data_IF_304743958871
#
_entry.id   IF_304743958871
#
_cell.length_a   1.000
_cell.length_b   1.000
_cell.length_c   1.000
_cell.angle_alpha   90.00
_cell.angle_beta   90.00
_cell.angle_gamma   90.00
#
_symmetry.space_group_name_H-M   'P 1'
#
loop_
_entity.id
_entity.type
_entity.pdbx_description
1 polymer ?
#
# COMPACT_ATOMS: atom_id res chain seq x y z
N UNK A 1 -1.94 9.18 15.34
CA UNK A 1 -0.85 8.04 15.54
C UNK A 1 -1.33 7.15 13.45
N UNK A 2 0.06 7.33 12.92
CA UNK A 2 -0.49 6.24 11.50
C UNK A 2 0.28 4.81 11.80
N UNK A 3 0.13 3.97 10.68
CA UNK A 3 0.86 3.01 10.90
C UNK A 3 2.31 2.23 11.82
N UNK A 4 3.27 3.37 11.36
CA UNK A 4 4.36 3.38 12.38
C UNK A 4 4.68 2.97 13.34
N UNK A 5 3.71 3.64 14.79
CA UNK A 5 3.82 3.08 15.54
C UNK A 5 4.73 3.37 17.23
N UNK A 6 6.44 3.52 16.46
CA UNK A 6 7.12 4.39 16.57
C UNK A 6 6.59 5.92 17.21
N UNK A 7 5.85 7.42 16.26
CA UNK A 7 5.29 8.18 16.91
C UNK A 7 4.32 8.19 17.48
N UNK A 8 4.40 8.68 18.77
CA UNK A 8 3.10 8.50 19.68
C UNK A 8 3.01 10.34 20.08
N UNK A 9 3.83 10.66 20.11
CA UNK A 9 3.86 12.20 20.50
C UNK A 9 4.68 13.27 19.90
N UNK A 10 4.52 14.47 19.76
CA UNK A 10 5.45 15.45 19.64
C UNK A 10 6.83 15.32 20.66
N UNK A 11 8.21 15.32 20.30
CA UNK A 11 9.68 15.57 21.05
C UNK A 11 9.05 16.41 21.99
N UNK A 12 9.72 16.63 23.59
CA UNK A 12 9.39 17.17 24.75
C UNK A 12 7.85 17.34 25.33
N UNK A 13 7.28 16.76 25.04
CA UNK A 13 5.56 17.19 25.15
C UNK A 13 5.27 15.64 25.56
N UNK A 14 4.64 15.78 26.95
CA UNK A 14 3.58 14.91 27.37
C UNK A 14 2.44 14.33 26.68
N UNK A 15 1.91 14.70 26.18
CA UNK A 15 0.71 14.76 25.47
C UNK A 15 0.42 14.26 24.33
N UNK A 16 -0.34 13.30 24.43
CA UNK A 16 -0.61 12.18 23.77
C UNK A 16 -0.78 12.91 22.41
N UNK A 17 -0.58 12.00 21.18
CA UNK A 17 -0.92 12.44 19.84
C UNK A 17 -0.38 13.91 18.86
N UNK A 18 -0.98 13.04 17.45
CA UNK A 18 0.33 13.81 16.39
C UNK A 18 -1.29 14.70 15.68
N UNK A 19 -0.67 15.70 15.35
CA UNK A 19 -1.38 16.32 13.59
C UNK A 19 -1.28 16.00 12.98
N UNK A 20 -2.45 15.52 12.02
CA UNK A 20 -2.53 15.23 10.31
C UNK A 20 -1.52 14.36 10.01
N UNK A 21 -1.73 13.26 10.85
CA UNK A 21 -0.71 11.91 9.97
C UNK A 21 -1.37 11.87 8.62
N UNK A 22 -0.45 11.90 7.24
CA UNK A 22 -0.53 11.90 5.79
C UNK A 22 -1.47 10.52 5.27
N UNK A 23 -1.11 9.58 5.94
CA UNK A 23 -1.64 7.90 5.88
C UNK A 23 -3.11 8.54 6.54
N UNK A 24 -3.28 8.73 7.94
CA UNK A 24 -4.59 9.23 8.30
C UNK A 24 -5.82 9.97 7.86
N UNK A 25 -5.20 11.08 6.75
CA UNK A 25 -5.75 11.93 6.48
C UNK A 25 -6.14 11.48 5.30
N UNK A 26 -5.26 11.13 4.05
CA UNK A 26 -5.64 10.61 2.81
C UNK A 26 -6.58 10.19 2.68
N UNK A 27 -6.41 8.44 3.78
CA UNK A 27 -7.42 7.25 3.72
C UNK A 27 -8.45 8.03 4.24
N UNK A 28 -9.00 8.58 5.56
CA UNK A 28 -10.33 9.66 5.87
C UNK A 28 -10.91 10.70 4.63
N UNK A 29 -9.90 10.86 3.78
CA UNK A 29 -10.79 12.17 2.31
C UNK A 29 -10.88 10.54 1.79
N UNK A 30 -10.37 9.80 1.51
CA UNK A 30 -10.29 8.16 0.53
C UNK A 30 -11.40 8.02 0.93
N UNK A 31 -12.08 7.50 1.96
CA UNK A 31 -13.22 6.89 2.49
C UNK A 31 -14.84 7.56 2.47
N UNK A 32 -14.81 8.56 3.02
CA UNK A 32 -15.61 10.11 2.47
C UNK A 32 -16.08 9.94 1.27
N UNK A 33 -15.12 10.48 -0.05
CA UNK A 33 -14.78 10.16 -0.90
C UNK A 33 -16.32 8.69 -1.91
N UNK A 34 -15.89 7.74 -1.06
CA UNK A 34 -16.20 6.43 -1.25
C UNK A 34 -17.28 5.66 -0.98
N UNK A 35 -17.99 6.61 0.21
CA UNK A 35 -19.08 6.70 1.05
C UNK A 35 -20.30 7.25 0.03
N UNK A 36 -19.67 8.66 -0.47
CA UNK A 36 -20.15 9.79 -1.17
C UNK A 36 -20.55 8.72 -2.78
N UNK A 37 -20.02 8.17 -3.09
CA UNK A 37 -19.38 7.64 -4.59
C UNK A 37 -20.78 6.87 -4.28
N UNK A 38 -20.65 5.45 -3.27
CA UNK A 38 -21.47 4.09 -3.27
C UNK A 38 -23.34 4.88 -3.01
N UNK A 39 -23.68 5.54 -2.47
CA UNK A 39 -24.74 6.61 -2.49
C UNK A 39 -25.22 6.52 -3.58
N UNK A 40 -24.18 7.73 -4.61
CA UNK A 40 -24.90 7.66 -5.93
C UNK A 40 -24.42 6.05 -6.55
N UNK A 41 -24.48 5.01 -5.99
CA UNK A 41 -24.58 3.88 -7.63
C UNK A 41 -25.77 3.25 -7.11
N UNK A 42 -26.45 3.23 -5.89
CA UNK A 42 -27.78 2.94 -5.59
C UNK A 42 -29.09 3.94 -6.11
N UNK A 43 -30.30 2.91 -6.58
CA UNK A 43 -31.84 3.57 -7.07
C UNK A 43 -32.06 4.56 -5.22
N UNK A 44 -33.11 5.13 -5.85
CA UNK A 44 -33.82 6.02 -4.82
C UNK A 44 -33.92 6.12 -3.98
N UNK A 45 -34.99 5.00 -4.49
CA UNK A 45 -35.28 3.85 -2.76
C UNK A 45 -34.74 3.17 -1.91
N UNK A 46 -33.44 2.69 -2.24
CA UNK A 46 -32.55 1.80 -1.40
C UNK A 46 -31.88 3.25 -0.78
N UNK A 47 -31.38 4.14 -1.33
CA UNK A 47 -30.68 5.11 -0.65
C UNK A 47 -31.33 5.93 0.09
N UNK A 48 -32.94 6.11 0.21
CA UNK A 48 -33.59 6.54 1.06
C UNK A 48 -34.01 5.55 2.40
N UNK A 49 -33.67 4.55 1.83
CA UNK A 49 -33.87 3.47 3.11
C UNK A 49 -32.50 3.35 3.60
N UNK A 50 -31.18 3.37 2.86
CA UNK A 50 -30.26 3.23 3.63
C UNK A 50 -29.89 4.31 4.53
N UNK A 51 -30.21 5.42 3.79
CA UNK A 51 -29.93 6.81 4.97
C UNK A 51 -30.64 6.47 6.11
N UNK A 52 -32.19 6.60 5.59
CA UNK A 52 -32.92 6.56 7.07
C UNK A 52 -32.62 5.63 8.33
N UNK A 53 -31.89 3.99 7.59
CA UNK A 53 -31.26 2.99 8.75
C UNK A 53 -30.12 3.16 9.37
N UNK A 54 -28.99 4.20 8.97
CA UNK A 54 -28.11 4.73 9.44
C UNK A 54 -27.90 6.47 10.00
N UNK A 55 -29.65 6.65 9.22
CA UNK A 55 -29.42 8.10 10.29
C UNK A 55 -28.43 9.28 9.70
N UNK A 56 -28.39 9.10 8.54
CA UNK A 56 -27.48 10.21 7.60
C UNK A 56 -28.28 11.35 7.61
N UNK A 57 -27.75 12.42 7.56
CA UNK A 57 -28.68 13.95 7.41
C UNK A 57 -27.78 14.28 6.08
N UNK A 58 -28.28 14.74 5.04
CA UNK A 58 -27.78 15.69 4.32
C UNK A 58 -26.73 16.86 4.13
N UNK A 59 -27.18 17.15 5.20
CA UNK A 59 -25.88 18.12 5.64
C UNK A 59 -24.53 17.33 6.37
N UNK A 60 -24.60 16.18 6.76
CA UNK A 60 -23.71 15.03 6.70
C UNK A 60 -22.57 14.75 5.17
N UNK A 61 -23.65 14.54 4.55
CA UNK A 61 -23.17 14.21 3.08
C UNK A 61 -22.26 15.36 2.26
N UNK A 62 -23.04 17.08 2.85
CA UNK A 62 -22.21 18.02 2.10
C UNK A 62 -20.72 18.12 3.19
N UNK A 63 -21.06 17.54 4.19
CA UNK A 63 -19.77 17.89 4.86
C UNK A 63 -18.77 16.55 4.59
N UNK A 64 -19.30 15.62 4.61
CA UNK A 64 -18.16 14.72 3.78
C UNK A 64 -17.52 14.76 2.18
N UNK A 65 -17.78 15.63 2.10
CA UNK A 65 -17.50 16.19 0.26
C UNK A 65 -16.78 17.16 0.83
N UNK A 66 -16.77 18.11 1.77
CA UNK A 66 -16.18 19.06 2.11
C UNK A 66 -14.73 18.76 2.65
N UNK A 67 -14.70 17.62 3.44
CA UNK A 67 -13.49 17.21 4.17
C UNK A 67 -12.80 16.31 3.16
N UNK A 68 -13.24 15.61 2.22
CA UNK A 68 -13.07 14.52 1.03
C UNK A 68 -12.10 15.58 0.30
N UNK A 69 -12.45 16.98 0.19
CA UNK A 69 -11.42 17.62 -0.59
C UNK A 69 -10.73 18.91 -0.02
N UNK A 70 -10.61 19.37 1.24
CA UNK A 70 -9.94 19.73 2.11
C UNK A 70 -8.90 19.37 2.81
N UNK A 71 -9.39 18.18 3.69
CA UNK A 71 -8.06 17.56 3.99
C UNK A 71 -7.08 18.04 3.76
N UNK A 72 -6.49 18.34 5.27
CA UNK A 72 -5.03 18.97 4.93
C UNK A 72 -3.75 17.66 5.37
N UNK A 73 -3.00 17.34 4.19
CA UNK A 73 -1.86 16.60 3.89
C UNK A 73 -0.38 17.38 4.47
N UNK A 74 0.16 17.00 5.05
CA UNK A 74 1.32 18.02 5.44
C UNK A 74 2.73 17.39 4.51
N UNK A 75 3.29 18.40 3.66
CA UNK A 75 4.57 17.93 2.56
C UNK A 75 5.68 19.05 3.48
N UNK A 76 6.95 18.54 2.84
CA UNK A 76 8.10 19.07 3.27
C UNK A 76 9.09 19.35 2.38
N UNK A 77 10.59 20.07 2.17
CA UNK A 77 11.23 20.25 1.33
C UNK A 77 11.08 20.13 -0.18
N UNK A 78 11.54 19.52 -0.98
CA UNK A 78 10.71 19.57 -2.27
C UNK A 78 9.86 18.21 -2.42
N UNK A 79 8.83 18.69 -1.72
CA UNK A 79 7.48 17.85 -2.49
C UNK A 79 7.54 16.40 -1.16
N UNK A 80 7.97 15.94 -0.37
CA UNK A 80 8.01 14.75 0.26
C UNK A 80 6.76 14.94 1.33
N UNK A 81 6.26 13.78 1.33
CA UNK A 81 5.03 14.08 2.30
C UNK A 81 5.30 13.16 3.35
N UNK A 82 5.30 14.22 3.92
CA UNK A 82 5.43 14.25 5.77
C UNK A 82 4.63 13.33 6.50
N UNK A 83 5.13 12.46 7.28
CA UNK A 83 4.45 11.52 7.95
C UNK A 83 3.47 12.30 8.83
N UNK A 84 3.81 13.19 9.39
CA UNK A 84 2.69 14.02 10.23
C UNK A 84 2.82 15.53 10.26
N UNK A 85 2.75 16.45 10.89
CA UNK A 85 2.97 17.85 10.52
C UNK A 85 3.76 18.00 11.69
N UNK A 86 5.11 18.56 11.02
CA UNK A 86 5.72 18.65 12.09
C UNK A 86 7.40 17.74 12.20
N UNK A 87 6.85 16.82 11.19
CA UNK A 87 7.99 15.54 11.24
C UNK A 87 9.14 16.11 10.52
N UNK A 88 9.23 17.13 9.32
CA UNK A 88 10.38 17.89 8.87
C UNK A 88 11.45 18.42 10.10
N UNK A 89 10.99 18.83 11.37
CA UNK A 89 11.64 19.37 12.70
C UNK A 89 12.03 17.97 13.48
N UNK A 90 12.13 17.04 13.22
CA UNK A 90 12.57 15.91 14.03
C UNK A 90 14.08 15.33 13.58
N UNK A 91 15.01 15.25 14.46
CA UNK A 91 16.02 15.04 13.98
C UNK A 91 16.74 13.83 13.17
N UNK A 92 17.49 13.89 12.76
CA UNK A 92 18.05 12.77 11.34
C UNK A 92 18.31 11.80 12.92
N UNK A 93 18.27 10.35 11.92
CA UNK A 93 18.74 9.64 13.21
C UNK A 93 20.31 8.76 12.68
N UNK A 94 21.24 8.45 13.28
CA UNK A 94 22.20 8.00 13.42
C UNK A 94 22.45 6.29 12.83
N UNK A 95 21.70 6.18 11.68
CA UNK A 95 21.32 4.94 10.98
C UNK A 95 22.78 4.20 10.93
N UNK A 96 23.92 4.46 10.25
CA UNK A 96 25.04 4.19 10.43
C UNK A 96 25.57 3.56 11.76
N UNK A 97 26.13 4.13 12.91
CA UNK A 97 26.20 4.17 13.73
C UNK A 97 25.85 3.17 14.83
N UNK A 98 24.45 3.01 14.87
CA UNK A 98 24.02 2.24 15.51
C UNK A 98 23.53 0.79 14.81
N UNK A 99 23.92 0.64 13.63
CA UNK A 99 24.09 -0.68 12.93
C UNK A 99 25.45 -1.44 13.32
N UNK A 100 26.69 -0.40 12.92
CA UNK A 100 28.15 -0.61 13.60
C UNK A 100 27.94 -1.21 15.00
N UNK A 101 27.17 -0.47 15.84
CA UNK A 101 27.21 -0.94 17.30
C UNK A 101 26.28 -1.95 17.85
N UNK A 102 25.42 -2.47 17.28
CA UNK A 102 24.16 -3.28 17.80
C UNK A 102 23.85 -3.84 16.70
N UNK A 103 24.07 -4.48 15.46
CA UNK A 103 23.66 -5.47 14.68
C UNK A 103 22.79 -4.85 13.81
N UNK A 104 21.93 -5.51 14.16
CA UNK A 104 20.46 -5.45 14.09
C UNK A 104 19.65 -4.11 15.15
N UNK A 105 18.97 -3.36 14.24
CA UNK A 105 18.35 -2.56 14.81
C UNK A 105 16.51 -2.33 14.57
N UNK A 106 16.27 -3.54 14.28
CA UNK A 106 14.87 -3.83 14.14
C UNK A 106 14.13 -3.41 15.43
N UNK A 107 14.82 -3.77 16.28
CA UNK A 107 13.86 -3.51 18.04
C UNK A 107 14.60 -2.05 18.25
N UNK A 108 14.39 -1.07 17.31
CA UNK A 108 15.34 0.67 17.50
C UNK A 108 14.49 0.33 18.50
N UNK A 109 13.17 1.14 18.86
CA UNK A 109 12.42 1.18 19.83
C UNK A 109 13.09 0.69 21.54
N UNK A 110 13.28 -0.23 21.14
CA UNK A 110 13.88 -1.05 22.96
C UNK A 110 15.79 -0.41 23.04
N UNK A 111 16.18 -0.32 21.66
CA UNK A 111 17.26 0.42 21.99
C UNK A 111 17.78 1.75 22.30
N UNK A 112 16.76 2.67 22.05
CA UNK A 112 16.78 3.83 22.06
C UNK A 112 16.13 4.22 23.74
N UNK A 113 15.44 3.25 24.40
CA UNK A 113 14.64 3.15 25.59
C UNK A 113 15.90 2.67 26.48
N UNK A 114 16.45 1.41 26.08
CA UNK A 114 17.39 1.28 26.76
C UNK A 114 18.88 2.79 27.04
N UNK A 115 18.95 3.47 26.45
CA UNK A 115 19.96 4.37 26.21
C UNK A 115 19.17 6.10 26.86
N UNK A 116 17.82 5.83 27.95
CA UNK A 116 17.13 6.86 27.94
C UNK A 116 16.76 7.94 26.78
N UNK A 117 16.62 7.78 25.83
CA UNK A 117 16.14 8.45 24.35
C UNK A 117 15.02 7.68 23.83
N UNK A 118 14.61 8.64 22.53
CA UNK A 118 13.21 8.42 22.45
C UNK A 118 13.16 8.44 20.69
N UNK A 119 12.46 7.29 19.95
CA UNK A 119 12.45 7.34 18.29
C UNK A 119 11.78 8.62 18.25
N UNK A 120 10.96 9.04 18.91
CA UNK A 120 9.83 10.61 18.63
C UNK A 120 10.48 11.26 18.10
N UNK A 121 11.79 11.58 18.84
CA UNK A 121 12.79 12.55 18.45
C UNK A 121 13.36 12.81 17.45
N UNK A 122 13.25 11.32 16.70
CA UNK A 122 14.22 11.03 15.29
C UNK A 122 13.11 11.12 14.24
N UNK A 123 13.52 11.30 12.78
CA UNK A 123 13.17 11.41 11.56
C UNK A 123 13.21 9.19 11.50
N UNK A 124 12.71 8.66 12.16
CA UNK A 124 12.78 7.34 11.96
C UNK A 124 11.40 6.50 12.19
N UNK A 125 11.40 5.42 11.38
CA UNK A 125 9.61 4.88 11.49
C UNK A 125 10.61 3.17 11.65
N UNK A 126 9.53 2.86 12.26
CA UNK A 126 9.25 1.02 12.60
C UNK A 126 8.66 0.53 11.32
N UNK A 127 8.04 1.03 10.55
CA UNK A 127 7.60 0.37 9.41
C UNK A 127 6.86 1.58 8.32
N UNK A 128 6.48 0.76 7.41
CA UNK A 128 5.48 1.80 6.22
C UNK A 128 4.56 2.70 6.27
N UNK A 129 4.48 3.79 6.51
CA UNK A 129 3.61 5.25 6.77
C UNK A 129 2.87 5.97 5.61
N UNK A 130 3.56 6.37 5.23
CA UNK A 130 3.61 6.94 4.07
C UNK A 130 3.62 6.12 2.59
N UNK A 131 4.73 5.29 2.96
CA UNK A 131 4.76 4.35 1.61
C UNK A 131 3.64 3.26 1.89
N UNK A 132 2.77 3.17 2.42
CA UNK A 132 1.44 2.20 2.83
C UNK A 132 0.52 2.70 1.57
N UNK A 133 0.56 4.16 1.67
CA UNK A 133 -0.34 4.74 0.10
C UNK A 133 0.48 4.39 -1.06
N UNK A 134 1.19 4.15 -1.18
CA UNK A 134 1.74 3.41 -2.72
C UNK A 134 1.60 2.19 -2.41
N UNK A 135 1.51 1.61 -1.59
CA UNK A 135 1.23 -0.09 -1.45
C UNK A 135 -0.33 -0.15 -2.02
N UNK A 136 -1.53 0.77 -0.97
CA UNK A 136 -2.73 0.28 -1.11
C UNK A 136 -3.47 1.00 -2.13
N UNK A 137 -2.71 2.16 -3.11
CA UNK A 137 -3.31 2.72 -4.53
C UNK A 137 -3.17 2.65 -5.49
N UNK A 138 -2.66 2.30 -7.00
CA UNK A 138 -2.51 2.83 -7.88
C UNK A 138 -2.00 4.31 -8.17
N UNK A 139 -0.69 4.25 -9.18
CA UNK A 139 -0.09 5.66 -9.20
C UNK A 139 -0.99 6.57 -9.62
N UNK A 140 -1.93 6.07 -10.54
CA UNK A 140 -3.67 6.65 -11.54
C UNK A 140 -4.15 6.94 -10.24
N UNK A 141 -4.60 6.09 -9.38
CA UNK A 141 -6.19 6.76 -8.26
C UNK A 141 -4.93 7.37 -7.00
N UNK A 142 -3.65 7.63 -7.04
CA UNK A 142 -2.78 8.65 -6.12
C UNK A 142 -3.01 9.75 -6.56
N UNK A 143 -2.74 9.86 -7.94
CA UNK A 143 -2.60 11.56 -8.47
C UNK A 143 -4.14 11.65 -8.16
N UNK A 144 -5.16 11.12 -8.79
CA UNK A 144 -6.79 11.37 -8.71
C UNK A 144 -6.61 12.07 -7.52
N UNK A 145 -6.43 11.00 -6.95
CA UNK A 145 -6.67 11.29 -4.54
C UNK A 145 -6.32 12.62 -4.58
N UNK A 146 -4.81 12.33 -4.54
CA UNK A 146 -4.27 13.90 -4.64
C UNK A 146 -4.42 15.39 -5.30
N UNK A 147 -4.83 14.97 -6.29
CA UNK A 147 -5.65 15.85 -7.34
C UNK A 147 -7.15 17.00 -6.69
N UNK A 148 -7.93 16.00 -6.15
CA UNK A 148 -8.77 15.72 -5.29
C UNK A 148 -8.78 16.63 -4.30
N UNK A 149 -7.72 16.49 -3.42
CA UNK A 149 -7.61 17.00 -2.23
C UNK A 149 -7.05 18.78 -2.64
N UNK A 150 -6.44 18.79 -3.78
CA UNK A 150 -5.91 20.36 -4.00
C UNK A 150 -4.59 20.50 -4.41
N UNK A 151 -3.46 19.03 -3.99
CA UNK A 151 -2.11 18.80 -3.90
C UNK A 151 -1.33 18.21 -5.06
N UNK A 152 -0.19 18.88 -5.88
CA UNK A 152 0.03 18.69 -7.12
C UNK A 152 0.57 17.02 -7.08
N UNK A 153 0.50 16.48 -7.74
CA UNK A 153 1.00 15.03 -7.58
C UNK A 153 1.50 14.61 -9.06
N UNK A 154 3.41 15.05 -9.16
CA UNK A 154 4.32 14.40 -10.23
C UNK A 154 4.37 12.92 -10.32
N UNK A 155 5.17 12.54 -11.28
CA UNK A 155 5.79 11.23 -11.46
C UNK A 155 6.72 10.62 -10.68
N UNK A 156 7.97 11.79 -10.34
CA UNK A 156 8.32 11.86 -9.58
C UNK A 156 8.69 11.86 -8.04
N UNK A 157 6.87 12.03 -7.36
CA UNK A 157 6.44 11.99 -5.86
C UNK A 157 6.61 10.42 -5.64
N UNK A 158 6.42 9.47 -6.13
CA UNK A 158 6.63 8.06 -5.69
C UNK A 158 7.95 7.72 -5.48
N UNK A 159 8.61 7.79 -6.46
CA UNK A 159 10.35 7.43 -6.11
C UNK A 159 10.96 8.48 -5.23
N UNK A 160 10.82 9.77 -5.39
CA UNK A 160 11.10 10.58 -3.99
C UNK A 160 10.77 9.81 -2.90
N UNK A 161 9.15 9.97 -2.42
CA UNK A 161 9.42 9.56 -1.14
C UNK A 161 9.63 8.15 -0.70
N UNK A 162 10.06 7.36 -1.49
CA UNK A 162 9.99 5.56 -1.06
C UNK A 162 11.88 6.04 -1.04
N UNK A 163 12.73 6.89 -1.94
CA UNK A 163 14.38 7.15 -1.83
C UNK A 163 14.12 7.65 -0.27
N UNK A 164 12.95 8.46 -0.17
CA UNK A 164 12.85 9.17 1.39
C UNK A 164 12.89 8.15 2.82
N UNK A 165 11.68 7.40 2.86
CA UNK A 165 11.72 6.81 3.58
C UNK A 165 12.09 5.43 3.84
N UNK A 166 12.62 4.51 2.75
CA UNK A 166 13.43 3.80 2.36
C UNK A 166 14.68 3.83 3.33
N UNK A 167 15.20 4.88 3.50
CA UNK A 167 16.51 5.49 4.33
C UNK A 167 16.33 5.66 5.90
N UNK A 168 15.05 5.41 6.56
CA UNK A 168 14.39 5.87 7.46
C UNK A 168 13.71 4.79 8.34
N UNK A 169 13.74 3.75 7.80
CA UNK A 169 12.90 2.50 8.24
C UNK A 169 13.75 1.47 8.99
N UNK A 170 13.88 1.83 10.17
CA UNK A 170 14.22 0.33 10.83
C UNK A 170 14.07 -1.31 10.50
N UNK A 171 12.37 -1.49 10.14
CA UNK A 171 11.88 -2.74 9.42
C UNK A 171 11.66 -3.66 11.06
N UNK A 172 11.20 -2.96 11.66
CA UNK A 172 11.12 -3.80 13.26
C UNK A 172 9.85 -4.26 12.87
N UNK A 173 8.51 -4.83 12.23
CA UNK A 173 7.96 -5.34 11.96
C UNK A 173 7.99 -6.06 10.72
N UNK A 174 7.06 -7.37 10.53
CA UNK A 174 7.31 -7.94 9.36
C UNK A 174 6.58 -7.48 7.69
N UNK A 175 5.46 -6.82 8.49
CA UNK A 175 4.36 -5.84 7.39
C UNK A 175 5.45 -5.40 6.76
N UNK A 176 6.57 -4.27 7.19
CA UNK A 176 7.27 -3.38 6.58
C UNK A 176 7.56 -3.48 5.08
N UNK A 177 8.67 -4.98 5.30
CA UNK A 177 9.43 -6.07 4.76
C UNK A 177 8.23 -5.96 3.11
N UNK A 178 6.75 -6.63 3.36
CA UNK A 178 6.19 -6.54 2.42
C UNK A 178 5.52 -5.70 1.70
N UNK A 179 5.91 -4.07 2.39
CA UNK A 179 4.92 -2.96 1.77
C UNK A 179 6.39 -2.54 1.42
N UNK A 180 7.60 -2.51 1.45
CA UNK A 180 9.06 -2.00 0.94
C UNK A 180 9.10 -3.01 -0.34
N UNK A 181 8.97 -4.50 -0.46
CA UNK A 181 8.65 -5.31 -1.63
C UNK A 181 8.35 -4.39 -2.67
N UNK A 182 6.75 -4.74 -2.23
CA UNK A 182 5.81 -3.77 -2.86
C UNK A 182 6.61 -2.47 -3.73
N UNK A 183 6.73 -1.28 -3.03
CA UNK A 183 6.98 0.03 -3.44
C UNK A 183 8.59 -0.06 -4.44
N UNK A 184 8.87 -0.98 -4.03
CA UNK A 184 10.68 -1.31 -4.53
C UNK A 184 10.00 -2.49 -6.36
N UNK A 185 9.23 -3.20 -6.44
CA UNK A 185 8.92 -3.78 -7.34
C UNK A 185 9.16 -3.76 -8.72
N UNK A 186 8.87 -1.90 -8.92
CA UNK A 186 9.28 -1.49 -9.95
C UNK A 186 10.11 -0.66 -10.23
N UNK A 187 11.09 -0.40 -9.51
CA UNK A 187 11.86 0.46 -9.41
C UNK A 187 13.67 -0.04 -9.12
N UNK A 188 13.40 -1.25 -8.48
CA UNK A 188 14.90 -1.97 -7.66
C UNK A 188 14.14 -3.48 -7.28
N UNK A 189 14.26 -4.22 -8.47
CA UNK A 189 13.96 -5.66 -8.48
C UNK A 189 14.24 -6.50 -7.74
N UNK A 190 15.70 -6.24 -7.61
CA UNK A 190 16.49 -7.06 -6.61
C UNK A 190 16.05 -7.08 -5.17
N UNK A 191 15.99 -5.90 -4.97
CA UNK A 191 15.55 -5.87 -3.53
C UNK A 191 14.74 -5.82 -3.15
N UNK A 192 13.49 -5.41 -3.73
CA UNK A 192 11.90 -6.04 -3.96
C UNK A 192 12.10 -7.55 -3.23
N UNK A 193 12.88 -8.53 -4.93
CA UNK A 193 12.82 -9.89 -4.48
C UNK A 193 13.49 -10.19 -2.73
N UNK A 194 14.68 -9.59 -2.58
CA UNK A 194 15.42 -9.68 -1.09
C UNK A 194 14.46 -9.59 -0.10
N UNK A 195 13.36 -8.39 0.46
CA UNK A 195 12.28 -8.37 1.21
C UNK A 195 11.43 -9.31 1.26
N UNK A 196 10.89 -9.84 -0.22
CA UNK A 196 9.74 -11.02 -0.31
C UNK A 196 10.38 -11.88 0.29
N UNK A 197 11.14 -12.73 -0.11
CA UNK A 197 12.22 -13.43 0.59
C UNK A 197 12.25 -13.13 2.49
N UNK A 198 12.78 -12.36 2.75
CA UNK A 198 12.62 -12.41 3.80
C UNK A 198 11.05 -11.96 4.89
N UNK A 199 10.23 -12.01 4.25
CA UNK A 199 8.60 -11.35 4.57
C UNK A 199 8.54 -12.80 4.59
N UNK A 200 8.60 -13.94 3.57
CA UNK A 200 8.05 -15.48 3.39
C UNK A 200 8.85 -16.24 4.36
N UNK A 201 10.14 -16.02 5.07
CA UNK A 201 11.00 -16.60 5.88
C UNK A 201 10.87 -16.33 7.24
N UNK A 202 9.73 -15.22 7.42
CA UNK A 202 9.61 -14.66 9.14
C UNK A 202 9.39 -15.50 9.87
N UNK A 203 8.52 -16.16 9.61
CA UNK A 203 8.10 -17.51 11.11
C UNK A 203 8.92 -18.69 10.82
N UNK A 204 8.70 -18.68 9.69
CA UNK A 204 9.85 -20.25 8.95
C UNK A 204 11.01 -19.97 10.48
N UNK A 205 12.19 -19.35 10.07
CA UNK A 205 13.29 -18.97 10.81
C UNK A 205 13.29 -17.93 11.65
N UNK A 206 12.16 -16.98 12.44
CA UNK A 206 11.94 -16.69 13.45
C UNK A 206 13.20 -15.08 13.46
N UNK A 207 12.74 -14.55 12.17
CA UNK A 207 13.88 -13.76 11.81
C UNK A 207 13.91 -12.56 12.42
N UNK A 208 12.70 -12.01 13.94
CA UNK A 208 12.26 -10.94 14.45
C UNK A 208 13.16 -12.00 15.81
N UNK A 209 13.24 -13.12 15.96
CA UNK A 209 13.70 -13.73 17.25
C UNK A 209 12.49 -13.90 18.56
N UNK A 210 12.02 -14.57 18.45
CA UNK A 210 11.37 -15.03 19.77
C UNK A 210 10.09 -14.65 19.80
N UNK A 211 9.37 -14.20 18.53
CA UNK A 211 7.78 -14.01 18.69
C UNK A 211 7.19 -14.78 17.89
N UNK A 212 8.04 -15.74 17.04
CA UNK A 212 7.02 -16.70 16.38
C UNK A 212 6.14 -17.94 17.52
N UNK A 213 6.84 -18.08 18.34
CA UNK A 213 6.37 -18.62 20.03
C UNK A 213 5.29 -18.40 19.85
N UNK A 214 5.21 -16.96 19.87
CA UNK A 214 3.91 -16.41 20.99
C UNK A 214 3.30 -16.33 19.56
N UNK A 215 3.24 -16.49 18.79
CA UNK A 215 2.12 -16.77 17.49
C UNK A 215 2.59 -16.50 16.14
N UNK A 216 2.16 -17.07 15.38
CA UNK A 216 2.67 -16.97 13.85
C UNK A 216 2.08 -15.35 13.15
N UNK A 217 2.66 -14.61 12.54
CA UNK A 217 2.33 -13.88 11.64
C UNK A 217 1.39 -13.25 10.67
N UNK A 218 0.38 -13.96 11.00
CA UNK A 218 -0.97 -14.14 9.74
C UNK A 218 -1.13 -12.91 8.85
N UNK A 219 -0.50 -11.75 9.01
CA UNK A 219 -0.32 -10.15 8.25
C UNK A 219 0.20 -10.25 7.29
N UNK A 220 1.43 -11.24 7.66
CA UNK A 220 2.82 -11.18 6.86
C UNK A 220 2.47 -12.32 5.84
N UNK A 221 1.91 -13.58 6.54
CA UNK A 221 1.53 -14.93 5.52
C UNK A 221 0.42 -14.68 4.54
N UNK A 222 -0.77 -13.87 5.02
CA UNK A 222 -1.26 -13.53 3.64
C UNK A 222 -0.91 -12.22 2.85
N UNK A 223 -0.04 -11.58 3.59
CA UNK A 223 0.63 -10.52 2.66
C UNK A 223 1.56 -10.90 1.42
N UNK A 224 2.23 -12.21 1.81
CA UNK A 224 3.14 -12.73 0.89
C UNK A 224 2.80 -13.39 -0.33
N UNK A 225 1.38 -14.14 -0.03
CA UNK A 225 0.12 -14.48 -1.37
C UNK A 225 -0.18 -13.35 -1.73
N UNK A 226 -0.71 -12.13 -1.34
CA UNK A 226 -1.21 -11.44 -2.08
C UNK A 226 0.14 -10.32 -3.13
N UNK A 227 1.46 -10.30 -2.64
CA UNK A 227 2.49 -9.55 -3.12
C UNK A 227 2.43 -10.73 -4.35
N UNK A 228 2.45 -11.80 -4.16
CA UNK A 228 2.71 -12.57 -5.41
C UNK A 228 1.35 -12.94 -6.57
N UNK A 229 0.22 -12.24 -6.05
CA UNK A 229 -1.05 -11.89 -6.84
C UNK A 229 -1.48 -10.88 -7.31
N UNK A 230 -1.04 -9.97 -6.47
CA UNK A 230 -1.50 -8.63 -7.13
C UNK A 230 -0.32 -7.48 -7.35
N UNK A 231 1.25 -7.55 -7.17
CA UNK A 231 2.30 -7.00 -6.80
C UNK A 231 2.89 -7.70 -8.39
N UNK A 232 3.37 -8.50 -8.01
CA UNK A 232 4.16 -9.17 -9.48
C UNK A 232 3.42 -9.25 -10.73
N UNK A 233 2.14 -9.52 -10.90
CA UNK A 233 1.27 -9.79 -11.95
C UNK A 233 0.99 -8.39 -12.08
N UNK A 234 0.84 -7.08 -11.53
CA UNK A 234 0.17 -6.08 -11.25
C UNK A 234 -1.24 -5.91 -11.83
N UNK A 235 -2.13 -6.71 -11.28
CA UNK A 235 -2.80 -6.72 -11.36
C UNK A 235 -3.86 -5.41 -10.20
N UNK A 236 -5.03 -4.99 -11.02
CA UNK A 236 -5.47 -3.88 -10.74
C UNK A 236 -7.27 -4.07 -11.40
N UNK A 237 -8.20 -3.90 -10.88
CA UNK A 237 -9.21 -3.52 -10.77
C UNK A 237 -9.88 -2.71 -11.07
N UNK A 238 -10.41 -1.60 -12.15
CA UNK A 238 -10.57 -0.64 -12.51
C UNK A 238 -11.86 -0.21 -14.12
N UNK A 239 -12.91 0.16 -13.81
CA UNK A 239 -14.09 0.52 -14.70
C UNK A 239 -14.54 -0.94 -15.44
N UNK A 240 -14.55 -1.57 -14.62
CA UNK A 240 -15.16 -3.03 -14.84
C UNK A 240 -14.34 -3.88 -15.75
N UNK A 241 -13.04 -3.83 -15.69
CA UNK A 241 -11.71 -4.51 -16.57
C UNK A 241 -10.62 -4.96 -15.52
N UNK A 242 -10.51 -6.43 -16.08
CA UNK A 242 -9.21 -6.85 -15.52
C UNK A 242 -7.80 -6.44 -15.68
N UNK A 243 -7.35 -5.42 -15.31
CA UNK A 243 -5.74 -4.79 -15.45
C UNK A 243 -4.77 -5.97 -15.30
N UNK A 244 -3.60 -6.28 -16.58
CA UNK A 244 -2.40 -6.91 -16.11
C UNK A 244 -1.36 -5.77 -16.48
N UNK A 245 -0.52 -5.71 -15.93
CA UNK A 245 0.97 -4.56 -15.98
C UNK A 245 2.00 -5.73 -15.14
N UNK A 246 2.14 -6.79 -15.85
CA UNK A 246 3.27 -7.92 -14.65
C UNK A 246 4.85 -7.52 -14.90
N UNK A 247 5.40 -7.46 -13.65
CA UNK A 247 7.00 -7.07 -13.40
C UNK A 247 7.43 -7.99 -12.70
N UNK A 248 7.25 -9.55 -12.48
CA UNK A 248 7.88 -10.50 -11.90
C UNK A 248 9.57 -10.42 -11.88
N UNK A 249 10.32 -10.86 -10.85
CA UNK A 249 11.28 -11.15 -10.55
C UNK A 249 11.94 -12.57 -11.72
N UNK A 250 12.99 -12.36 -11.90
CA UNK A 250 13.67 -13.38 -12.66
C UNK A 250 13.57 -14.88 -12.39
N UNK A 251 13.58 -15.03 -10.71
CA UNK A 251 13.32 -16.27 -10.27
C UNK A 251 11.86 -17.09 -10.30
N UNK A 252 10.66 -16.25 -11.01
CA UNK A 252 9.93 -16.92 -11.32
C UNK A 252 9.23 -17.02 -12.48
N UNK A 253 10.21 -17.81 -13.31
CA UNK A 253 10.13 -17.81 -15.16
C UNK A 253 8.97 -18.52 -15.24
N UNK A 254 8.22 -19.48 -14.63
CA UNK A 254 6.91 -19.84 -14.89
C UNK A 254 5.71 -19.68 -13.95
N UNK A 255 5.05 -19.06 -14.18
CA UNK A 255 4.18 -18.53 -12.75
C UNK A 255 2.56 -18.81 -12.95
N UNK A 256 1.81 -19.84 -12.67
CA UNK A 256 0.48 -20.09 -12.46
C UNK A 256 -0.30 -19.40 -11.71
N UNK A 257 -1.32 -18.65 -11.84
CA UNK A 257 -2.52 -18.63 -10.74
C UNK A 257 -3.97 -18.34 -11.54
N UNK A 258 -4.77 -19.03 -10.78
CA UNK A 258 -6.57 -18.93 -10.76
C UNK A 258 -6.84 -18.21 -9.99
N UNK A 259 -7.74 -16.98 -10.41
CA UNK A 259 -8.20 -16.34 -9.94
C UNK A 259 -9.83 -16.02 -9.93
N UNK A 260 -10.82 -15.72 -9.67
CA UNK A 260 -12.05 -15.54 -9.90
C UNK A 260 -12.57 -13.84 -9.84
N UNK A 261 -12.66 -13.47 -10.75
CA UNK A 261 -12.96 -11.99 -10.89
C UNK A 261 -14.33 -11.87 -11.63
N UNK A 262 -15.85 -11.30 -11.27
CA UNK A 262 -16.50 -11.31 -11.72
C UNK A 262 -17.59 -12.51 -11.68
N UNK A 263 -17.27 -13.36 -10.73
CA UNK A 263 -17.35 -14.82 -11.43
C UNK A 263 -17.13 -15.26 -12.63
N UNK A 264 -16.43 -15.05 -13.06
CA UNK A 264 -15.32 -16.02 -14.15
C UNK A 264 -14.03 -16.43 -13.33
N UNK A 265 -13.95 -17.54 -13.73
CA UNK A 265 -12.73 -18.32 -13.34
C UNK A 265 -11.61 -18.09 -14.71
N UNK A 266 -10.71 -17.56 -14.64
CA UNK A 266 -9.66 -16.66 -15.45
C UNK A 266 -8.32 -18.19 -14.75
N UNK A 267 -7.77 -18.65 -15.64
CA UNK A 267 -6.40 -18.87 -15.55
C UNK A 267 -5.23 -18.09 -16.22
N UNK A 268 -4.29 -17.67 -15.46
CA UNK A 268 -3.46 -16.88 -15.73
C UNK A 268 -1.86 -17.22 -15.97
N UNK A 269 -1.00 -17.40 -17.03
CA UNK A 269 0.20 -18.28 -16.87
C UNK A 269 1.25 -16.95 -17.57
N UNK A 270 2.17 -16.63 -16.15
CA UNK A 270 3.11 -15.58 -16.80
C UNK A 270 4.75 -16.33 -16.87
N UNK A 271 5.60 -16.29 -17.81
CA UNK A 271 6.46 -16.52 -18.63
C UNK A 271 7.66 -14.98 -18.65
N UNK A 272 8.91 -15.25 -19.09
CA UNK A 272 9.34 -14.37 -19.48
C UNK A 272 9.49 -13.36 -20.72
N UNK A 273 8.61 -14.05 -21.71
CA UNK A 273 8.16 -13.63 -22.74
C UNK A 273 6.43 -13.24 -23.10
N UNK A 274 5.74 -13.40 -21.84
CA UNK A 274 4.45 -13.42 -22.08
C UNK A 274 3.44 -13.97 -21.16
N UNK A 275 2.28 -13.24 -21.36
CA UNK A 275 0.97 -13.51 -20.60
C UNK A 275 0.44 -14.50 -21.09
N UNK A 276 -0.10 -15.93 -20.63
CA UNK A 276 -1.40 -16.29 -21.17
C UNK A 276 -2.95 -16.00 -20.39
N UNK A 277 -3.92 -15.89 -20.84
CA UNK A 277 -5.27 -15.80 -19.97
C UNK A 277 -6.14 -16.58 -20.70
N UNK A 278 -6.25 -17.67 -19.78
CA UNK A 278 -7.46 -18.84 -20.13
C UNK A 278 -8.83 -17.92 -19.75
N UNK A 279 -9.98 -18.25 -19.94
CA UNK A 279 -11.31 -18.10 -19.69
C UNK A 279 -12.14 -19.47 -19.81
N UNK A 280 -11.73 -19.89 -18.67
CA UNK A 280 -12.43 -21.01 -18.49
C UNK A 280 -13.80 -21.33 -18.57
N UNK A 281 -14.58 -20.60 -17.44
CA UNK A 281 -15.98 -20.44 -17.11
C UNK A 281 -16.56 -19.76 -16.40
N UNK A 282 -17.48 -19.17 -16.82
CA UNK A 282 -18.46 -18.18 -15.79
C UNK A 282 -20.07 -17.81 -15.71
N UNK A 283 -20.30 -16.92 -15.08
CA UNK A 283 -21.86 -16.50 -14.83
C UNK A 283 -22.18 -15.77 -15.85
N UNK A 284 -21.11 -14.90 -16.45
CA UNK A 284 -21.71 -13.50 -17.50
C UNK A 284 -20.50 -13.68 -18.50
N UNK A 285 -20.99 -13.11 -19.59
CA UNK A 285 -20.32 -13.15 -21.14
C UNK A 285 -20.30 -11.36 -21.58
N UNK A 286 -19.29 -10.66 -22.20
CA UNK A 286 -17.69 -11.38 -21.73
C UNK A 286 -16.97 -10.96 -20.68
N UNK A 287 -15.74 -10.73 -20.28
CA UNK A 287 -14.88 -11.10 -19.80
C UNK A 287 -13.95 -9.42 -19.78
N UNK A 288 -13.96 -8.31 -19.77
CA UNK A 288 -12.77 -7.62 -19.95
C UNK A 288 -11.50 -7.64 -19.29
N UNK A 289 -10.34 -7.90 -20.11
CA UNK A 289 -8.98 -7.80 -19.69
C UNK A 289 -8.01 -6.96 -20.43
N UNK A 290 -7.61 -6.10 -19.95
CA UNK A 290 -6.48 -4.80 -20.03
C UNK A 290 -5.30 -5.39 -19.57
N UNK A 291 -4.22 -4.85 -21.02
CA UNK A 291 -3.20 -4.95 -21.11
C UNK A 291 -2.63 -3.88 -21.82
N UNK A 292 -1.46 -3.15 -21.37
CA UNK A 292 -0.80 -2.21 -22.04
C UNK A 292 -1.81 -0.70 -22.68
N UNK A 293 -2.50 -0.47 -22.27
CA UNK A 293 -3.51 0.32 -22.45
C UNK A 293 -4.88 -0.09 -22.94
N UNK A 294 -4.42 -1.09 -23.71
CA UNK A 294 -5.76 -1.67 -24.49
C UNK A 294 -6.74 -2.69 -23.59
N UNK A 295 -7.93 -2.92 -24.53
CA UNK A 295 -8.78 -3.30 -23.62
C UNK A 295 -9.14 -4.57 -24.48
N UNK A 296 -9.64 -6.15 -24.19
CA UNK A 296 -9.55 -6.96 -24.80
C UNK A 296 -11.01 -7.90 -24.39
N UNK A 297 -11.90 -7.89 -25.13
CA UNK A 297 -13.34 -8.70 -24.36
C UNK A 297 -12.72 -10.47 -24.73
N UNK A 298 -13.02 -11.09 -23.55
CA UNK A 298 -12.48 -12.40 -24.15
C UNK A 298 -13.79 -13.42 -23.69
N UNK A 299 -14.41 -14.04 -24.17
CA UNK A 299 -15.77 -15.54 -23.67
C UNK A 299 -15.76 -16.24 -23.65
N UNK A 300 -16.22 -17.55 -22.85
CA UNK A 300 -15.51 -18.73 -22.56
C UNK A 300 -15.11 -19.75 -23.53
N UNK A 301 -13.82 -20.48 -22.78
CA UNK A 301 -12.96 -21.32 -23.99
C UNK A 301 -12.24 -20.39 -24.68
N UNK A 302 -11.84 -19.02 -24.55
CA UNK A 302 -10.78 -18.36 -25.35
C UNK A 302 -9.74 -18.08 -24.47
N UNK A 303 -8.63 -18.29 -24.98
CA UNK A 303 -6.96 -18.16 -24.72
C UNK A 303 -6.19 -16.85 -25.67
N UNK A 304 -6.05 -16.06 -24.62
CA UNK A 304 -5.36 -14.77 -25.51
C UNK A 304 -3.75 -14.71 -25.35
N UNK A 305 -2.74 -14.46 -26.00
CA UNK A 305 -1.58 -14.37 -25.33
C UNK A 305 -1.36 -13.16 -25.40
N UNK A 306 -0.27 -12.48 -24.51
CA UNK A 306 0.16 -11.15 -24.47
C UNK A 306 1.68 -11.28 -24.32
N UNK A 307 2.62 -10.54 -25.81
CA UNK A 307 3.85 -10.41 -25.27
C UNK A 307 4.06 -9.16 -24.14
N UNK A 308 4.89 -9.72 -23.30
CA UNK A 308 5.71 -8.99 -22.33
C UNK A 308 7.09 -8.50 -23.60
N UNK A 309 7.23 -6.71 -22.99
CA UNK A 309 8.05 -6.13 -23.85
C UNK A 309 9.50 -6.16 -23.05
#
# INVERSE_FOLDING_TARGET
>A
MGPDEFHTHYPDTDTPGLNNNAYTNVMAAWVLRCASGVLQLLDEKRREELTEVLDIEDEELVRWEEISRKMFVPFHDQGIISQFEGYENLKEFDWEGYREKYGDIQRLDRILEAEDDDANRYKASKQADVLMLFYLFSSETLQDLFEHLGYPFDAETIPRNINYYMQRTSHGSTLSRMVHSWVLSRSDREKAWKFFKEAVHSDIDDIQGGTTPEGIHLGAMAGTVDLMQRCYTGLDIRDQVLWLNPSLPQELSDTRLRLRYRGHWLSLRFTDEKITVSFDRGWFQPVCIGFQGEVYEMVEGETREFKLA
#
